data_IF_411464521657
#
_entry.id   IF_411464521657
#
_cell.length_a   1.000
_cell.length_b   1.000
_cell.length_c   1.000
_cell.angle_alpha   90.00
_cell.angle_beta   90.00
_cell.angle_gamma   90.00
#
_symmetry.space_group_name_H-M   'P 1'
#
loop_
_entity.id
_entity.type
_entity.pdbx_description
1 polymer ?
#
# COMPACT_ATOMS: atom_id res chain seq x y z
N UNK A 1 -13.23 -34.21 -24.50
CA UNK A 1 -12.23 -33.89 -23.76
C UNK A 1 -11.63 -32.05 -23.72
N UNK A 2 -12.11 -31.15 -24.12
CA UNK A 2 -11.35 -29.91 -24.37
C UNK A 2 -11.48 -28.99 -23.31
N UNK A 3 -12.36 -29.34 -22.07
CA UNK A 3 -12.58 -28.10 -20.98
C UNK A 3 -11.52 -27.74 -19.89
N UNK A 4 -11.04 -28.77 -19.50
CA UNK A 4 -9.70 -28.76 -18.30
C UNK A 4 -8.68 -28.18 -19.06
N UNK A 5 -8.05 -28.32 -20.67
CA UNK A 5 -6.75 -27.53 -20.27
C UNK A 5 -7.31 -25.95 -20.45
N UNK A 6 -8.36 -25.60 -20.51
CA UNK A 6 -8.88 -24.19 -20.76
C UNK A 6 -8.66 -23.74 -19.28
N UNK A 7 -9.01 -24.54 -18.49
CA UNK A 7 -9.24 -23.94 -16.83
C UNK A 7 -8.17 -24.31 -16.37
N UNK A 8 -6.41 -25.17 -16.74
CA UNK A 8 -5.62 -24.74 -16.54
C UNK A 8 -4.85 -23.94 -16.72
N UNK A 9 -5.15 -23.43 -18.15
CA UNK A 9 -4.31 -22.48 -18.45
C UNK A 9 -4.93 -21.09 -17.99
N UNK A 10 -6.54 -21.00 -17.03
CA UNK A 10 -6.88 -19.71 -16.69
C UNK A 10 -6.15 -19.64 -15.27
N UNK A 11 -5.91 -20.95 -14.54
CA UNK A 11 -5.65 -20.65 -13.71
C UNK A 11 -4.17 -20.32 -13.28
N UNK A 12 -3.27 -20.66 -14.01
CA UNK A 12 -1.99 -20.39 -14.29
C UNK A 12 -1.70 -18.90 -14.28
N UNK A 13 -2.71 -18.57 -15.48
CA UNK A 13 -2.59 -17.12 -16.06
C UNK A 13 -2.75 -16.08 -14.97
N UNK A 14 -4.13 -16.72 -14.16
CA UNK A 14 -3.90 -15.94 -12.86
C UNK A 14 -2.95 -15.96 -11.68
N UNK A 15 -2.67 -17.65 -11.44
CA UNK A 15 -1.18 -17.64 -10.66
C UNK A 15 -0.20 -16.35 -10.83
N UNK A 16 0.18 -16.58 -12.11
CA UNK A 16 1.35 -15.50 -12.94
C UNK A 16 0.86 -14.24 -12.77
N UNK A 17 -0.17 -13.40 -12.75
CA UNK A 17 -1.12 -12.14 -12.06
C UNK A 17 -0.87 -12.14 -11.06
N UNK A 18 -1.18 -12.57 -9.93
CA UNK A 18 -1.32 -12.94 -8.69
C UNK A 18 0.46 -12.76 -8.07
N UNK A 19 1.45 -13.61 -8.88
CA UNK A 19 2.60 -13.60 -8.46
C UNK A 19 3.58 -12.08 -8.68
N UNK A 20 3.24 -11.47 -10.22
CA UNK A 20 3.54 -9.97 -10.52
C UNK A 20 2.89 -8.98 -9.44
N UNK A 21 1.62 -8.69 -9.01
CA UNK A 21 0.91 -7.87 -8.29
C UNK A 21 1.54 -8.30 -6.75
N UNK A 22 2.11 -9.17 -6.32
CA UNK A 22 2.90 -9.80 -5.08
C UNK A 22 4.30 -9.06 -4.84
N UNK A 23 4.88 -9.42 -6.13
CA UNK A 23 6.56 -8.78 -5.95
C UNK A 23 6.49 -7.02 -6.27
N UNK A 24 5.44 -6.80 -7.09
CA UNK A 24 4.51 -5.42 -6.96
C UNK A 24 5.00 -4.48 -5.49
N UNK A 25 4.19 -5.67 -4.49
CA UNK A 25 3.58 -4.98 -3.59
C UNK A 25 4.84 -5.03 -2.70
N UNK A 26 5.84 -6.11 -2.71
CA UNK A 26 6.77 -6.57 -2.52
C UNK A 26 8.11 -5.28 -2.14
N UNK A 27 8.39 -4.93 -3.42
CA UNK A 27 9.15 -3.06 -3.98
C UNK A 27 8.31 -2.20 -2.93
N UNK A 28 6.91 -2.01 -3.21
CA UNK A 28 6.33 -0.83 -2.54
C UNK A 28 7.01 -1.01 -0.62
N UNK A 29 6.42 -2.23 -0.07
CA UNK A 29 6.71 -2.51 1.04
C UNK A 29 8.53 -2.01 1.40
N UNK A 30 9.42 -2.50 0.38
CA UNK A 30 10.95 -1.82 0.76
C UNK A 30 11.20 -0.91 0.42
N UNK A 31 10.12 -0.03 -0.49
CA UNK A 31 10.72 1.64 -0.50
C UNK A 31 9.75 2.27 0.71
N UNK A 32 8.54 1.77 0.99
CA UNK A 32 8.09 2.55 2.32
C UNK A 32 9.29 2.26 4.07
N UNK A 33 9.88 0.99 3.48
CA UNK A 33 10.55 0.94 4.70
C UNK A 33 12.23 1.92 4.60
N UNK A 34 12.57 1.77 3.55
CA UNK A 34 13.73 2.97 2.92
C UNK A 34 13.12 4.02 3.27
N UNK A 35 12.01 4.53 3.18
CA UNK A 35 11.47 5.90 3.47
C UNK A 35 11.27 6.28 4.97
N UNK A 36 10.79 5.22 5.39
CA UNK A 36 10.52 5.22 7.00
C UNK A 36 12.13 5.54 7.71
N UNK A 37 13.06 4.73 7.18
CA UNK A 37 14.77 4.22 7.81
C UNK A 37 15.33 5.69 7.30
N UNK A 38 15.22 6.61 6.18
CA UNK A 38 15.47 8.30 6.11
C UNK A 38 14.89 9.06 7.25
N UNK A 39 13.61 8.33 7.37
CA UNK A 39 12.88 9.52 8.57
C UNK A 39 13.23 9.44 9.70
N UNK A 40 13.91 8.26 9.98
CA UNK A 40 14.11 7.72 11.34
C UNK A 40 15.70 8.15 11.40
N UNK A 41 16.91 7.99 10.37
CA UNK A 41 17.82 8.64 10.39
C UNK A 41 17.79 10.38 10.13
N UNK A 42 16.58 11.38 9.79
CA UNK A 42 16.52 12.75 9.72
C UNK A 42 16.20 12.86 11.46
N UNK A 43 15.30 11.96 12.22
CA UNK A 43 14.76 12.57 13.48
C UNK A 43 16.31 12.09 14.53
N UNK A 44 16.68 11.56 13.90
CA UNK A 44 18.02 11.25 14.88
C UNK A 44 19.10 12.37 14.68
N UNK A 45 18.87 13.48 13.98
CA UNK A 45 19.10 15.32 14.29
C UNK A 45 18.36 15.95 14.94
N UNK A 46 18.04 15.90 15.98
CA UNK A 46 17.72 16.65 17.45
C UNK A 46 15.99 17.50 16.96
N UNK A 47 15.16 16.73 16.58
CA UNK A 47 13.57 17.00 17.45
C UNK A 47 13.56 16.57 18.57
N UNK A 48 13.50 16.90 19.39
CA UNK A 48 12.97 16.69 20.88
C UNK A 48 11.65 17.23 20.72
N UNK A 49 10.90 16.13 20.40
CA UNK A 49 9.43 15.71 20.40
C UNK A 49 8.84 16.12 21.92
N UNK A 50 8.56 17.15 22.29
CA UNK A 50 8.13 18.12 23.25
C UNK A 50 6.31 17.92 23.19
N UNK A 51 5.86 16.79 23.00
CA UNK A 51 4.64 15.83 22.45
C UNK A 51 4.43 14.83 23.12
N UNK A 52 5.50 14.07 23.58
CA UNK A 52 4.77 12.64 24.66
C UNK A 52 5.42 12.43 25.43
N UNK A 53 6.47 13.54 26.67
CA UNK A 53 6.95 13.18 28.01
C UNK A 53 6.19 13.74 28.62
N UNK A 54 4.57 13.54 28.38
CA UNK A 54 3.53 13.71 29.59
C UNK A 54 2.73 13.45 30.30
N UNK A 55 2.87 12.08 29.89
CA UNK A 55 1.83 10.56 30.30
C UNK A 55 2.26 9.77 31.34
N UNK A 56 3.38 9.78 31.84
CA UNK A 56 4.31 8.99 32.71
C UNK A 56 4.77 9.44 34.21
N UNK A 57 4.09 10.62 34.43
CA UNK A 57 4.96 10.76 36.70
C UNK A 57 3.38 11.38 36.43
N UNK A 58 3.13 11.58 37.91
CA UNK A 58 2.18 12.38 38.63
C UNK A 58 2.03 13.78 38.69
N UNK A 59 0.75 14.47 38.02
CA UNK A 59 0.51 15.61 38.15
C UNK A 59 0.19 16.41 36.67
N UNK A 60 -1.20 16.54 36.75
CA UNK A 60 -1.92 17.01 35.61
C UNK A 60 -0.76 18.61 35.45
N UNK A 61 -0.59 18.79 33.89
CA UNK A 61 0.51 20.43 34.07
C UNK A 61 -1.11 20.64 33.55
N UNK A 62 -2.07 21.96 34.22
CA UNK A 62 -3.27 22.36 33.61
C UNK A 62 -2.81 22.71 31.62
N UNK A 63 -3.79 22.07 30.79
CA UNK A 63 -3.34 22.27 29.52
C UNK A 63 -3.52 23.59 29.05
N UNK A 64 -2.26 23.82 29.08
CA UNK A 64 -1.86 25.85 28.52
C UNK A 64 -2.65 25.71 27.37
N UNK A 65 -3.89 26.19 27.59
CA UNK A 65 -5.16 27.14 26.64
C UNK A 65 -4.36 27.72 25.38
N UNK A 66 -3.45 28.48 25.67
CA UNK A 66 -2.90 29.57 24.88
C UNK A 66 -2.26 28.42 23.54
N UNK A 67 -1.92 27.40 23.48
CA UNK A 67 -1.48 27.06 22.05
C UNK A 67 -2.73 26.50 21.63
N UNK A 68 -3.92 26.29 21.80
CA UNK A 68 -5.42 26.64 21.29
C UNK A 68 -5.34 27.72 20.46
N UNK A 69 -5.08 28.83 21.28
CA UNK A 69 -5.31 30.25 21.15
C UNK A 69 -4.63 30.55 19.53
N UNK A 70 -3.55 29.78 19.34
CA UNK A 70 -2.51 30.42 18.46
C UNK A 70 -3.09 29.50 16.76
N UNK A 71 -3.84 28.70 16.95
CA UNK A 71 -4.99 27.75 16.25
C UNK A 71 -6.22 29.25 16.42
N UNK A 72 -5.92 30.22 15.23
CA UNK A 72 -6.72 31.27 14.76
C UNK A 72 -8.02 31.02 14.68
N UNK A 73 -8.90 30.75 15.46
CA UNK A 73 -10.33 29.95 14.90
C UNK A 73 -10.95 30.37 13.89
N UNK A 74 -10.84 29.74 13.05
CA UNK A 74 -11.75 29.96 11.69
C UNK A 74 -12.83 31.44 12.05
N UNK A 75 -12.41 32.56 11.36
CA UNK A 75 -13.38 33.84 11.24
C UNK A 75 -13.62 34.36 9.97
N UNK A 76 -14.64 34.28 9.96
CA UNK A 76 -15.28 34.85 8.35
C UNK A 76 -14.27 36.25 8.53
N UNK A 77 -13.23 36.84 7.67
CA UNK A 77 -12.99 37.88 7.58
C UNK A 77 -14.41 38.78 7.07
N UNK A 78 -14.43 40.06 7.33
CA UNK A 78 -15.60 40.96 6.68
C UNK A 78 -15.17 41.46 5.30
N UNK A 79 -15.98 41.34 4.41
CA UNK A 79 -15.70 42.24 3.05
C UNK A 79 -15.35 43.52 3.13
N UNK A 80 -13.70 43.07 2.60
CA UNK A 80 -13.38 44.71 3.16
C UNK A 80 -11.94 45.06 1.94
N UNK A 81 -12.19 43.80 0.54
CA UNK A 81 -11.32 43.97 -0.66
C UNK A 81 -12.49 44.68 -1.31
N UNK A 82 -11.48 45.89 -2.35
CA UNK A 82 -12.21 46.24 -3.48
C UNK A 82 -12.29 44.98 -5.00
N UNK A 83 -13.16 45.44 -5.32
CA UNK A 83 -13.43 44.19 -6.31
C UNK A 83 -12.23 44.73 -8.12
N UNK A 84 -11.80 43.80 -8.21
CA UNK A 84 -10.68 44.09 -9.17
C UNK A 84 -11.91 44.34 -10.64
N UNK A 85 -12.32 45.38 -10.95
CA UNK A 85 -13.09 45.68 -12.42
C UNK A 85 -12.57 45.13 -13.41
N UNK A 86 -11.48 45.63 -13.66
CA UNK A 86 -10.32 45.09 -15.00
C UNK A 86 -10.61 43.84 -15.33
N UNK A 87 -10.42 42.79 -14.02
CA UNK A 87 -10.81 41.16 -14.27
C UNK A 87 -12.43 41.26 -14.89
N UNK A 88 -13.43 41.60 -14.25
CA UNK A 88 -14.68 41.55 -14.12
C UNK A 88 -15.11 41.83 -15.65
N UNK A 89 -14.45 43.20 -16.21
CA UNK A 89 -14.79 43.49 -17.66
C UNK A 89 -14.28 42.67 -18.78
N UNK A 90 -12.91 41.73 -18.31
CA UNK A 90 -12.22 41.03 -19.60
C UNK A 90 -13.03 39.81 -19.36
N UNK A 91 -13.55 39.28 -18.73
CA UNK A 91 -13.97 37.93 -18.53
C UNK A 91 -15.30 37.65 -19.67
N UNK A 92 -14.64 36.50 -20.16
CA UNK A 92 -15.92 36.01 -20.84
C UNK A 92 -16.39 34.34 -20.10
N UNK A 93 -17.48 34.74 -19.90
CA UNK A 93 -18.33 33.61 -19.10
C UNK A 93 -18.77 33.18 -19.65
N UNK A 94 -19.67 33.01 -20.91
CA UNK A 94 -19.49 31.97 -22.36
C UNK A 94 -18.16 31.27 -22.39
N UNK A 95 -17.18 31.55 -22.79
CA UNK A 95 -15.81 30.94 -22.56
C UNK A 95 -15.47 29.64 -21.39
N UNK A 96 -15.53 30.41 -19.94
CA UNK A 96 -15.69 30.05 -19.30
C UNK A 96 -16.50 28.73 -18.75
N UNK A 97 -17.82 28.68 -18.88
CA UNK A 97 -18.73 27.95 -19.19
C UNK A 97 -18.73 26.53 -20.32
N UNK A 98 -18.45 27.08 -21.52
CA UNK A 98 -17.67 26.27 -23.08
C UNK A 98 -16.70 25.29 -22.64
N UNK A 99 -15.47 25.56 -21.84
CA UNK A 99 -14.50 25.33 -21.73
C UNK A 99 -14.10 24.49 -20.37
N UNK A 100 -15.15 24.98 -19.20
CA UNK A 100 -15.27 23.88 -17.97
C UNK A 100 -13.82 24.47 -17.29
N UNK A 101 -13.85 25.77 -17.59
CA UNK A 101 -12.52 26.52 -17.02
C UNK A 101 -12.44 27.27 -15.33
N UNK A 102 -12.55 25.73 -14.61
CA UNK A 102 -12.81 25.88 -13.13
C UNK A 102 -11.65 26.79 -12.46
N UNK A 103 -10.67 26.86 -12.83
CA UNK A 103 -9.40 27.54 -12.34
C UNK A 103 -10.08 29.12 -12.15
N UNK A 104 -10.21 29.67 -13.41
CA UNK A 104 -10.72 31.16 -13.84
C UNK A 104 -12.21 31.42 -13.02
N UNK A 105 -12.55 30.28 -13.03
CA UNK A 105 -13.91 30.36 -11.66
C UNK A 105 -13.93 30.33 -10.52
N UNK A 106 -12.26 29.58 -9.94
CA UNK A 106 -12.62 29.71 -8.46
C UNK A 106 -11.50 31.13 -8.45
N UNK A 107 -10.88 31.41 -9.31
CA UNK A 107 -9.86 32.95 -9.00
C UNK A 107 -11.13 33.82 -8.76
N UNK A 108 -12.05 33.94 -9.97
CA UNK A 108 -13.24 34.63 -9.68
C UNK A 108 -14.03 34.87 -7.99
N UNK A 109 -14.31 33.43 -7.78
CA UNK A 109 -14.86 33.12 -6.74
C UNK A 109 -14.49 34.39 -5.53
N UNK A 110 -13.01 33.41 -5.23
CA UNK A 110 -12.42 34.98 -4.24
C UNK A 110 -12.53 36.14 -4.46
N UNK A 111 -12.08 36.53 -5.75
CA UNK A 111 -12.07 37.68 -5.53
C UNK A 111 -13.72 38.26 -5.58
N UNK A 112 -14.40 37.82 -6.06
CA UNK A 112 -15.83 38.08 -5.91
C UNK A 112 -16.46 37.99 -4.20
N UNK A 113 -15.92 37.20 -3.51
CA UNK A 113 -15.98 36.60 -2.09
C UNK A 113 -15.84 37.68 -0.98
N UNK A 114 -15.23 38.03 -1.48
CA UNK A 114 -13.81 38.78 -0.23
C UNK A 114 -14.03 40.83 -0.60
N UNK A 115 -15.20 40.89 -1.75
CA UNK A 115 -15.54 42.19 -1.86
C UNK A 115 -16.51 42.76 -1.58
N UNK A 116 -16.19 43.81 -0.98
CA UNK A 116 -17.21 44.98 -0.40
C UNK A 116 -18.11 45.36 -1.80
N UNK A 117 -19.03 45.10 -2.21
CA UNK A 117 -20.00 45.56 -3.21
C UNK A 117 -20.65 47.20 -2.61
N UNK A 118 -20.82 47.42 -1.30
CA UNK A 118 -21.94 48.11 -0.77
C UNK A 118 -20.77 49.61 -1.48
N UNK A 119 -19.41 49.82 -0.92
CA UNK A 119 -18.52 50.33 -1.11
C UNK A 119 -17.84 50.97 -2.34
N UNK A 120 -18.52 50.23 -3.80
CA UNK A 120 -18.27 50.43 -4.72
C UNK A 120 -18.52 51.31 -5.49
N UNK A 121 -17.98 51.85 -6.77
CA UNK A 121 -18.64 52.84 -7.43
C UNK A 121 -19.90 52.68 -8.47
N UNK A 122 -20.40 53.41 -8.38
CA UNK A 122 -21.72 53.53 -9.27
C UNK A 122 -21.42 53.02 -10.98
N UNK A 123 -19.72 53.92 -11.37
CA UNK A 123 -19.63 54.20 -12.53
C UNK A 123 -19.10 52.25 -12.65
N UNK A 124 -18.48 51.30 -11.87
CA UNK A 124 -18.36 50.35 -11.97
C UNK A 124 -19.25 49.67 -11.67
N UNK A 125 -20.57 49.43 -11.48
CA UNK A 125 -22.01 48.47 -10.87
C UNK A 125 -22.57 49.44 -12.49
N UNK A 126 -22.38 49.01 -13.35
CA UNK A 126 -23.32 48.88 -14.70
C UNK A 126 -23.64 47.51 -14.93
N UNK A 127 -25.26 47.63 -15.60
CA UNK A 127 -25.95 46.62 -15.90
C UNK A 127 -24.92 45.33 -15.92
N UNK A 128 -24.14 45.51 -17.47
CA UNK A 128 -23.29 44.44 -17.78
C UNK A 128 -22.66 43.81 -17.00
N UNK A 129 -21.56 44.83 -16.03
CA UNK A 129 -20.69 44.18 -15.24
C UNK A 129 -21.46 43.38 -14.11
N UNK A 130 -22.76 43.80 -13.63
CA UNK A 130 -23.49 43.13 -12.87
C UNK A 130 -24.22 41.84 -13.37
N UNK A 131 -24.66 41.37 -14.79
CA UNK A 131 -25.31 40.64 -15.43
C UNK A 131 -23.76 39.67 -15.44
N UNK A 132 -22.54 39.68 -15.66
CA UNK A 132 -21.48 39.00 -15.83
C UNK A 132 -21.23 38.40 -14.55
N UNK A 133 -21.61 39.06 -12.80
CA UNK A 133 -21.26 38.80 -11.26
C UNK A 133 -21.93 38.16 -11.63
N UNK A 134 -23.41 38.48 -11.51
CA UNK A 134 -24.67 37.37 -11.40
C UNK A 134 -24.51 36.32 -12.07
N UNK A 135 -24.04 35.88 -13.38
CA UNK A 135 -23.73 34.72 -14.09
C UNK A 135 -22.82 33.85 -12.99
N UNK A 136 -21.42 34.40 -13.11
CA UNK A 136 -20.42 34.10 -12.19
C UNK A 136 -21.08 33.32 -10.86
N UNK A 137 -21.93 34.03 -9.86
CA UNK A 137 -22.22 33.35 -8.55
C UNK A 137 -22.97 32.07 -9.19
N UNK A 138 -24.26 32.24 -10.19
CA UNK A 138 -24.99 30.90 -10.58
C UNK A 138 -23.74 29.96 -11.12
N UNK A 139 -22.65 29.97 -11.76
CA UNK A 139 -21.91 28.72 -11.79
C UNK A 139 -21.07 28.44 -10.72
N UNK A 140 -21.13 29.10 -10.18
CA UNK A 140 -20.28 29.19 -8.61
C UNK A 140 -20.74 28.48 -7.87
N UNK A 141 -22.64 28.92 -7.52
CA UNK A 141 -23.40 27.90 -6.97
C UNK A 141 -23.72 26.16 -7.69
N UNK A 142 -23.43 26.26 -9.16
CA UNK A 142 -23.76 24.93 -10.18
C UNK A 142 -22.40 24.32 -9.30
N UNK A 143 -21.32 24.71 -9.46
CA UNK A 143 -20.05 24.00 -9.48
C UNK A 143 -19.71 23.82 -7.88
N UNK A 144 -20.33 24.49 -6.95
CA UNK A 144 -20.41 24.16 -5.52
C UNK A 144 -21.54 22.71 -5.20
N UNK A 145 -22.28 22.82 -5.97
CA UNK A 145 -23.41 21.61 -5.49
C UNK A 145 -23.20 20.52 -6.53
N UNK A 146 -22.36 20.29 -7.52
CA UNK A 146 -21.67 19.39 -8.25
C UNK A 146 -20.69 18.73 -6.81
N UNK A 147 -19.86 19.63 -6.65
CA UNK A 147 -18.68 18.79 -5.65
C UNK A 147 -19.63 18.63 -4.72
N UNK A 148 -20.66 18.93 -3.83
CA UNK A 148 -21.35 18.08 -2.94
C UNK A 148 -21.60 16.70 -3.23
N UNK A 149 -22.59 16.59 -4.53
CA UNK A 149 -22.93 15.96 -4.73
C UNK A 149 -22.02 14.40 -4.68
N UNK A 150 -21.11 14.94 -5.55
CA UNK A 150 -19.95 14.34 -5.70
C UNK A 150 -19.32 13.52 -4.25
N UNK A 151 -19.02 14.49 -3.37
CA UNK A 151 -18.90 13.70 -1.98
C UNK A 151 -19.27 13.15 -1.02
N UNK A 152 -21.27 13.39 -1.82
CA UNK A 152 -21.87 12.44 -0.98
C UNK A 152 -22.09 11.09 -1.48
N UNK A 153 -22.19 11.13 -2.76
CA UNK A 153 -21.62 10.07 -3.52
C UNK A 153 -20.55 8.95 -3.24
N UNK A 154 -19.90 10.29 -3.32
CA UNK A 154 -18.29 8.51 -2.61
C UNK A 154 -18.48 8.40 -1.00
N UNK A 155 -19.07 9.03 -0.30
CA UNK A 155 -19.43 8.95 0.94
C UNK A 155 -19.97 7.87 1.04
N UNK A 156 -21.15 7.74 0.25
CA UNK A 156 -22.11 6.34 -0.03
C UNK A 156 -21.42 5.05 0.08
N UNK A 157 -20.73 5.71 -0.65
CA UNK A 157 -19.72 3.79 -1.42
C UNK A 157 -18.81 4.02 -0.21
N UNK A 158 -18.25 4.48 0.43
CA UNK A 158 -17.50 4.19 1.46
C UNK A 158 -18.34 3.55 2.16
N UNK A 159 -19.33 4.02 3.21
CA UNK A 159 -20.29 3.51 3.77
C UNK A 159 -21.14 2.22 3.61
N UNK A 160 -20.89 1.89 2.08
CA UNK A 160 -21.50 0.37 1.36
C UNK A 160 -19.89 -0.36 1.58
N UNK A 161 -19.43 -0.12 1.27
CA UNK A 161 -17.88 -0.87 1.44
C UNK A 161 -17.73 -1.25 2.98
N UNK A 162 -17.70 -0.15 3.69
CA UNK A 162 -17.40 -0.14 5.20
C UNK A 162 -18.61 -1.23 5.47
N UNK A 163 -19.53 -1.55 5.41
CA UNK A 163 -20.77 -2.26 5.76
C UNK A 163 -20.58 -3.35 5.05
N UNK A 164 -19.67 -3.81 3.86
CA UNK A 164 -19.35 -4.93 3.21
C UNK A 164 -18.11 -5.46 4.31
N UNK A 165 -17.52 -4.63 4.18
CA UNK A 165 -16.02 -5.27 5.26
C UNK A 165 -16.55 -5.66 6.58
N UNK A 166 -17.62 -4.87 7.50
CA UNK A 166 -17.65 -5.35 8.53
C UNK A 166 -18.50 -6.94 8.34
N UNK A 167 -19.80 -7.27 7.17
CA UNK A 167 -20.13 -8.11 7.26
C UNK A 167 -19.11 -9.40 7.34
N UNK A 168 -18.18 -9.31 6.35
CA UNK A 168 -17.41 -10.18 5.71
C UNK A 168 -16.40 -10.46 7.43
N UNK A 169 -15.72 -9.35 8.10
CA UNK A 169 -15.30 -9.74 9.29
C UNK A 169 -16.18 -10.29 10.28
N UNK A 170 -17.37 -10.27 10.53
CA UNK A 170 -18.30 -11.26 11.01
C UNK A 170 -18.86 -12.18 10.79
N UNK A 171 -18.33 -12.67 9.58
CA UNK A 171 -18.24 -13.92 8.92
C UNK A 171 -17.10 -14.56 9.11
N UNK A 172 -15.83 -13.86 9.40
CA UNK A 172 -14.87 -14.71 9.88
C UNK A 172 -14.90 -15.41 11.65
N UNK A 173 -15.11 -16.53 11.44
CA UNK A 173 -15.30 -16.88 13.02
C UNK A 173 -14.43 -15.83 13.79
N UNK A 174 -14.81 -15.98 14.88
CA UNK A 174 -13.23 -15.84 15.96
C UNK A 174 -12.27 -16.93 16.00
N UNK A 175 -11.67 -17.25 14.44
CA UNK A 175 -10.20 -17.86 14.06
C UNK A 175 -9.27 -17.08 15.60
N UNK A 176 -9.55 -18.47 16.34
CA UNK A 176 -8.24 -18.15 17.31
C UNK A 176 -7.29 -17.81 16.70
N UNK A 177 -6.49 -16.60 16.52
CA UNK A 177 -5.28 -16.99 16.25
C UNK A 177 -4.63 -17.58 16.43
N UNK A 178 -4.22 -17.80 17.31
CA UNK A 178 -3.52 -18.28 18.34
C UNK A 178 -3.44 -20.07 18.33
N UNK A 179 -4.59 -20.50 18.16
CA UNK A 179 -4.80 -21.69 17.53
C UNK A 179 -4.34 -22.45 16.10
N UNK A 180 -4.05 -21.18 15.20
CA UNK A 180 -3.99 -21.29 13.84
C UNK A 180 -2.30 -21.18 13.59
N UNK A 181 -1.67 -20.48 14.66
CA UNK A 181 -0.20 -20.18 14.93
C UNK A 181 0.06 -21.33 15.32
N UNK A 182 -0.41 -21.93 16.49
CA UNK A 182 -0.45 -23.78 17.16
C UNK A 182 -0.47 -24.50 15.78
N UNK A 183 -1.21 -24.96 15.25
CA UNK A 183 -1.32 -25.59 14.23
C UNK A 183 -0.37 -25.40 12.87
N UNK A 184 0.27 -24.05 12.54
CA UNK A 184 1.05 -23.91 11.92
C UNK A 184 2.44 -24.27 12.14
N UNK A 185 2.88 -23.81 13.74
CA UNK A 185 4.05 -24.35 14.18
C UNK A 185 4.13 -26.12 14.63
N UNK A 186 3.16 -26.54 14.85
CA UNK A 186 2.75 -27.95 14.82
C UNK A 186 2.96 -28.61 13.58
N UNK A 187 2.82 -28.32 12.54
CA UNK A 187 3.36 -28.71 11.00
C UNK A 187 4.49 -28.78 10.54
N UNK A 188 5.34 -27.33 10.85
CA UNK A 188 6.79 -27.13 10.98
C UNK A 188 7.38 -27.97 11.45
N UNK A 189 7.15 -28.59 12.58
CA UNK A 189 7.88 -29.09 14.02
C UNK A 189 7.82 -31.07 13.35
N UNK A 190 6.50 -30.82 12.67
CA UNK A 190 6.23 -32.70 12.22
C UNK A 190 7.46 -32.58 10.48
N UNK A 191 6.93 -31.30 9.91
CA UNK A 191 7.82 -31.76 8.78
C UNK A 191 8.95 -31.20 8.65
N UNK A 192 9.71 -30.74 10.02
CA UNK A 192 11.20 -30.86 9.96
C UNK A 192 12.05 -32.28 10.44
N UNK A 193 11.12 -32.88 11.33
CA UNK A 193 11.22 -34.00 11.68
C UNK A 193 11.15 -35.32 10.85
N UNK A 194 10.33 -35.25 9.90
CA UNK A 194 10.21 -36.20 8.67
C UNK A 194 11.37 -36.19 7.98
N UNK A 195 11.41 -34.66 7.47
CA UNK A 195 12.31 -33.97 6.25
C UNK A 195 14.48 -34.76 7.11
N UNK A 196 14.84 -34.69 8.50
CA UNK A 196 15.59 -34.97 9.32
C UNK A 196 15.48 -36.57 9.45
N UNK A 197 14.66 -37.57 9.52
CA UNK A 197 14.62 -38.60 9.90
C UNK A 197 14.74 -39.72 8.50
N UNK A 198 14.53 -38.84 7.23
CA UNK A 198 14.11 -39.88 6.34
C UNK A 198 15.22 -38.99 5.53
N UNK A 199 16.10 -38.34 5.41
CA UNK A 199 17.17 -37.72 4.70
C UNK A 199 18.00 -39.03 5.42
N UNK A 200 18.62 -39.02 7.03
CA UNK A 200 19.25 -39.27 7.83
C UNK A 200 19.39 -40.83 7.69
N UNK A 201 17.94 -41.71 7.15
CA UNK A 201 17.72 -42.93 6.92
C UNK A 201 18.30 -43.07 5.21
N UNK A 202 18.12 -42.43 4.62
CA UNK A 202 18.63 -42.05 2.98
C UNK A 202 20.01 -42.28 2.70
N UNK A 203 20.61 -41.27 3.64
CA UNK A 203 22.59 -40.85 4.43
C UNK A 203 22.96 -42.41 4.81
N UNK A 204 22.36 -42.96 5.29
CA UNK A 204 23.21 -44.72 6.42
C UNK A 204 22.57 -45.32 4.87
N UNK A 205 21.53 -45.28 4.31
CA UNK A 205 21.61 -47.07 3.08
C UNK A 205 22.41 -46.67 2.23
N UNK A 206 23.01 -45.49 1.61
CA UNK A 206 23.71 -45.12 0.98
C UNK A 206 25.10 -45.51 1.24
N UNK A 207 25.97 -45.09 2.48
CA UNK A 207 26.93 -45.50 2.83
C UNK A 207 26.60 -47.02 3.08
N UNK A 208 25.88 -47.99 3.44
CA UNK A 208 25.82 -49.33 3.36
C UNK A 208 26.33 -49.62 1.96
N UNK A 209 25.34 -49.60 0.71
CA UNK A 209 25.72 -49.91 -0.08
C UNK A 209 26.91 -49.16 -0.85
N UNK A 210 27.34 -48.65 -0.73
CA UNK A 210 28.87 -47.86 -0.85
C UNK A 210 29.94 -48.83 -0.46
N UNK A 211 30.05 -48.84 0.75
CA UNK A 211 30.80 -50.26 1.49
C UNK A 211 30.91 -51.58 0.51
N UNK A 212 29.47 -52.19 0.47
CA UNK A 212 28.93 -53.14 -0.26
C UNK A 212 30.12 -52.95 -1.62
N UNK A 213 29.43 -52.17 -2.36
CA UNK A 213 29.96 -52.28 -3.70
C UNK A 213 31.37 -51.72 -3.67
N UNK A 214 32.07 -50.80 -2.51
CA UNK A 214 33.77 -51.67 -2.55
C UNK A 214 34.05 -52.73 -2.10
N UNK A 215 33.48 -53.59 -1.15
CA UNK A 215 33.98 -54.55 -0.71
C UNK A 215 33.74 -55.52 -1.68
N UNK A 216 32.93 -55.31 -2.84
CA UNK A 216 32.88 -55.82 -4.01
C UNK A 216 33.76 -56.17 -5.55
N UNK A 217 34.06 -54.60 -5.45
CA UNK A 217 35.10 -54.40 -6.33
C UNK A 217 36.50 -54.89 -5.65
N UNK A 218 37.07 -54.80 -4.21
CA UNK A 218 38.38 -55.01 -3.72
C UNK A 218 38.04 -56.71 -3.76
N UNK A 219 36.94 -57.46 -3.74
CA UNK A 219 36.69 -58.80 -3.94
C UNK A 219 37.56 -59.20 -5.20
N UNK A 220 37.02 -58.74 -5.96
CA UNK A 220 36.64 -59.40 -7.29
C UNK A 220 38.18 -58.99 -7.98
N UNK A 221 39.01 -57.87 -7.98
CA UNK A 221 40.54 -57.70 -7.49
C UNK A 221 41.37 -58.34 -6.87
N UNK A 222 41.26 -58.89 -5.33
CA UNK A 222 42.01 -59.86 -5.23
C UNK A 222 41.49 -61.35 -5.79
N UNK A 223 40.17 -61.58 -6.15
CA UNK A 223 40.16 -62.59 -6.87
C UNK A 223 40.90 -62.99 -8.54
N UNK A 224 41.02 -61.90 -8.55
CA UNK A 224 42.06 -61.59 -10.31
C UNK A 224 43.29 -61.73 -10.20
N UNK A 225 43.69 -61.48 -8.87
CA UNK A 225 45.11 -61.18 -8.55
C UNK A 225 45.57 -63.18 -8.03
N UNK A 226 44.61 -63.63 -7.15
CA UNK A 226 44.56 -64.96 -7.00
C UNK A 226 44.60 -65.96 -8.25
N UNK A 227 43.93 -65.51 -9.34
CA UNK A 227 44.16 -66.25 -10.73
C UNK A 227 45.37 -65.74 -11.40
N UNK A 228 45.71 -65.08 -11.43
CA UNK A 228 47.14 -64.64 -11.97
C UNK A 228 48.23 -65.32 -11.11
N UNK A 229 47.82 -65.08 -9.71
CA UNK A 229 48.90 -65.65 -9.15
C UNK A 229 49.22 -67.10 -9.34
N UNK A 230 47.98 -67.59 -9.22
CA UNK A 230 48.39 -69.41 -9.57
C UNK A 230 48.28 -69.65 -10.87
N UNK A 231 48.08 -69.05 -12.07
CA UNK A 231 48.63 -69.09 -13.38
C UNK A 231 50.07 -68.82 -13.10
N UNK A 232 50.86 -68.01 -12.66
CA UNK A 232 51.88 -67.82 -12.58
C UNK A 232 52.68 -68.63 -12.02
N UNK A 233 52.14 -69.44 -10.54
CA UNK A 233 52.87 -70.52 -10.07
C UNK A 233 52.97 -71.84 -10.92
N UNK A 234 51.80 -72.19 -11.64
CA UNK A 234 51.45 -73.03 -12.42
C UNK A 234 52.60 -73.21 -13.61
N UNK A 235 52.96 -71.94 -14.45
CA UNK A 235 54.59 -71.54 -14.98
C UNK A 235 55.45 -71.73 -14.77
N UNK A 236 56.07 -71.62 -13.59
CA UNK A 236 57.09 -71.55 -12.86
C UNK A 236 57.43 -73.05 -12.64
N UNK A 237 56.34 -73.99 -12.62
CA UNK A 237 56.43 -75.59 -12.19
C UNK A 237 56.57 -76.39 -12.87
N UNK A 238 56.74 -75.73 -14.57
CA UNK A 238 56.73 -76.33 -15.65
C UNK A 238 58.22 -76.16 -16.21
#
# INVERSE_FOLDING_TARGET
>A
MSNRSGLVRGISEKSSSLTRELDSLADRAFELQQIAQALKEKDDVHMVDKGVQADSAGGVPAFKWERLKRLQPFQYLPFNKKLDWRKVRTMNVDKMIREGDSRSLMDMFNEVSQADMEGESSYNLTESNLVKLVRVCQLMMQFVQYKSEQQYNMQQMMEEDQSELQAHVSLLPNMDLDKLTQGLHKLEMDYSGVADADMDAMFQQVRVEERIGARDVLGGIVDQANKELNERIKALGE
#
